data_IF_051872135901
#
_entry.id   IF_051872135901
#
_cell.length_a   1.000
_cell.length_b   1.000
_cell.length_c   1.000
_cell.angle_alpha   90.00
_cell.angle_beta   90.00
_cell.angle_gamma   90.00
#
_symmetry.space_group_name_H-M   'P 1'
#
loop_
_entity.id
_entity.type
_entity.pdbx_description
1 polymer ?
#
# COMPACT_ATOMS: atom_id res chain seq x y z
N UNK A 1 -18.26 -17.13 -50.02
CA UNK A 1 -18.68 -16.90 -48.82
C UNK A 1 -17.48 -17.03 -47.74
N UNK A 2 -16.86 -15.66 -47.65
CA UNK A 2 -15.58 -15.52 -47.15
C UNK A 2 -15.94 -15.08 -45.66
N UNK A 3 -14.87 -16.22 -44.75
CA UNK A 3 -15.07 -15.94 -43.59
C UNK A 3 -14.48 -14.78 -42.97
N UNK A 4 -14.63 -13.70 -42.64
CA UNK A 4 -14.25 -12.51 -42.13
C UNK A 4 -13.78 -13.08 -41.02
N UNK A 5 -12.66 -13.43 -40.86
CA UNK A 5 -11.73 -13.58 -39.28
C UNK A 5 -11.58 -12.44 -38.52
N UNK A 6 -12.91 -12.11 -37.61
CA UNK A 6 -12.44 -10.65 -36.67
C UNK A 6 -11.17 -10.82 -36.26
N UNK A 7 -10.65 -9.29 -36.28
CA UNK A 7 -9.53 -8.98 -36.18
C UNK A 7 -9.21 -8.75 -34.72
N UNK A 8 -7.64 -9.79 -34.24
CA UNK A 8 -8.13 -9.56 -33.15
C UNK A 8 -7.75 -7.96 -32.06
N UNK A 9 -8.36 -8.00 -31.08
CA UNK A 9 -8.53 -6.86 -30.20
C UNK A 9 -6.96 -6.95 -30.44
N UNK A 10 -6.80 -5.53 -30.57
CA UNK A 10 -5.56 -4.48 -30.26
C UNK A 10 -4.89 -4.30 -28.86
N UNK A 11 -4.74 -6.08 -28.06
CA UNK A 11 -4.19 -6.00 -26.90
C UNK A 11 -2.53 -4.69 -26.94
N UNK A 12 -3.03 -3.72 -26.09
CA UNK A 12 -1.70 -3.03 -25.74
C UNK A 12 -0.53 -3.22 -25.10
N UNK A 13 0.23 -2.71 -25.87
CA UNK A 13 1.83 -3.81 -25.58
C UNK A 13 1.82 -3.35 -23.69
N UNK A 14 2.26 -3.91 -22.61
CA UNK A 14 2.39 -3.76 -21.30
C UNK A 14 3.79 -3.09 -21.49
N UNK A 15 3.52 -2.23 -20.57
CA UNK A 15 4.93 -2.02 -19.92
C UNK A 15 5.15 -2.62 -18.63
N UNK A 16 6.01 -3.50 -17.89
CA UNK A 16 5.80 -4.10 -16.94
C UNK A 16 6.90 -3.72 -15.91
N UNK A 17 7.14 -3.16 -14.43
CA UNK A 17 8.22 -2.69 -13.84
C UNK A 17 7.94 -3.83 -12.79
N UNK A 18 9.30 -4.82 -12.55
CA UNK A 18 9.26 -5.90 -11.73
C UNK A 18 10.39 -5.00 -10.77
N UNK A 19 9.97 -5.74 -9.42
CA UNK A 19 10.62 -5.85 -8.30
C UNK A 19 10.74 -6.85 -7.65
N UNK A 20 12.00 -7.35 -7.96
CA UNK A 20 12.77 -8.74 -7.33
C UNK A 20 12.83 -8.71 -5.55
N UNK A 21 11.87 -9.94 -5.01
CA UNK A 21 11.39 -9.94 -3.25
C UNK A 21 13.12 -9.81 -3.02
N UNK A 22 13.36 -8.86 -1.85
CA UNK A 22 14.51 -8.60 -1.14
C UNK A 22 14.48 -9.71 -0.06
N UNK A 23 15.48 -10.58 -0.50
CA UNK A 23 15.37 -11.97 0.44
C UNK A 23 14.48 -13.03 0.54
N UNK A 24 13.86 -13.36 -0.45
CA UNK A 24 13.59 -14.80 -1.25
C UNK A 24 15.21 -15.60 -1.63
N UNK A 25 15.00 -16.87 -1.78
CA UNK A 25 16.13 -17.81 -2.05
C UNK A 25 16.51 -17.57 -3.71
N UNK A 26 15.20 -17.65 -4.37
CA UNK A 26 14.81 -17.79 -5.93
C UNK A 26 14.18 -16.51 -6.54
N UNK A 27 14.80 -15.35 -6.12
CA UNK A 27 14.09 -14.22 -7.10
C UNK A 27 13.17 -14.26 -8.21
N UNK A 28 14.04 -15.17 -8.91
CA UNK A 28 14.09 -15.41 -10.43
C UNK A 28 13.13 -16.05 -11.11
N UNK A 29 12.96 -17.07 -10.00
CA UNK A 29 11.90 -18.02 -9.76
C UNK A 29 10.33 -17.60 -9.94
N UNK A 30 9.86 -16.77 -9.51
CA UNK A 30 8.61 -16.04 -9.50
C UNK A 30 8.58 -15.47 -10.90
N UNK A 31 9.83 -14.58 -11.38
CA UNK A 31 9.90 -13.99 -12.49
C UNK A 31 9.78 -14.70 -13.70
N UNK A 32 10.48 -15.86 -13.74
CA UNK A 32 10.37 -16.94 -14.59
C UNK A 32 8.97 -17.34 -14.71
N UNK A 33 7.98 -17.80 -13.30
CA UNK A 33 6.69 -18.11 -13.74
C UNK A 33 5.81 -17.26 -14.32
N UNK A 34 6.07 -15.63 -13.81
CA UNK A 34 5.53 -14.73 -14.77
C UNK A 34 5.80 -14.99 -16.04
N UNK A 35 6.71 -14.94 -16.46
CA UNK A 35 6.99 -14.69 -17.70
C UNK A 35 6.41 -16.38 -18.60
N UNK A 36 6.58 -17.04 -18.55
CA UNK A 36 6.04 -18.19 -18.80
C UNK A 36 4.65 -17.97 -19.03
N UNK A 37 3.78 -17.92 -18.07
CA UNK A 37 2.40 -17.70 -17.70
C UNK A 37 1.57 -16.47 -18.75
N UNK A 38 2.29 -15.86 -19.26
CA UNK A 38 2.30 -14.24 -20.17
C UNK A 38 2.84 -15.09 -21.84
N UNK A 39 3.89 -15.45 -21.89
CA UNK A 39 4.03 -16.04 -23.15
C UNK A 39 3.11 -17.16 -23.36
N UNK A 40 2.76 -18.07 -22.77
CA UNK A 40 1.64 -19.02 -22.96
C UNK A 40 0.51 -18.51 -23.53
N UNK A 41 -0.18 -17.24 -22.82
CA UNK A 41 -1.08 -16.52 -23.46
C UNK A 41 -0.78 -15.46 -24.78
N UNK A 42 0.22 -15.40 -25.04
CA UNK A 42 0.60 -14.63 -26.13
C UNK A 42 0.74 -13.14 -26.14
N UNK A 43 1.28 -12.87 -24.93
CA UNK A 43 1.22 -11.37 -24.83
C UNK A 43 2.35 -10.59 -24.89
N UNK A 44 2.33 -9.68 -25.53
CA UNK A 44 3.33 -8.51 -25.81
C UNK A 44 3.26 -7.70 -24.83
N UNK A 45 4.60 -7.69 -24.25
CA UNK A 45 5.10 -6.93 -23.09
C UNK A 45 6.55 -6.56 -23.38
N UNK A 46 7.16 -5.73 -22.36
CA UNK A 46 8.30 -4.76 -22.03
C UNK A 46 8.37 -4.91 -21.00
N UNK A 47 9.84 -4.93 -20.21
CA UNK A 47 9.95 -5.29 -18.53
C UNK A 47 10.83 -4.11 -18.27
N UNK A 48 10.91 -3.99 -17.52
CA UNK A 48 12.28 -3.45 -16.68
C UNK A 48 11.94 -3.23 -15.19
N UNK A 49 13.40 -4.08 -14.90
CA UNK A 49 13.67 -4.42 -13.14
C UNK A 49 14.07 -3.13 -12.44
N UNK A 50 13.25 -3.45 -11.00
CA UNK A 50 14.01 -2.47 -10.18
C UNK A 50 15.46 -3.13 -9.36
N UNK A 51 16.45 -1.76 -9.31
CA UNK A 51 17.43 -2.08 -8.63
C UNK A 51 17.47 -1.66 -7.41
N UNK A 52 16.34 -1.06 -6.64
CA UNK A 52 15.91 -0.64 -5.48
C UNK A 52 15.31 0.75 -5.25
N UNK A 53 15.66 1.32 -4.25
CA UNK A 53 14.55 2.19 -3.44
C UNK A 53 14.65 3.58 -4.65
N UNK A 54 13.39 3.72 -5.25
CA UNK A 54 12.86 5.49 -5.52
C UNK A 54 13.18 4.92 -7.32
N UNK A 55 13.91 3.62 -7.69
CA UNK A 55 14.17 2.94 -9.19
C UNK A 55 12.95 3.21 -10.24
N UNK A 56 11.53 2.48 -8.64
CA UNK A 56 10.42 2.32 -9.21
C UNK A 56 9.54 3.49 -9.93
N UNK A 57 9.28 4.42 -9.57
CA UNK A 57 9.05 5.96 -9.96
C UNK A 57 9.87 6.59 -10.65
N UNK A 58 11.02 6.25 -11.27
CA UNK A 58 11.89 6.46 -12.60
C UNK A 58 11.34 5.56 -13.09
N UNK A 59 11.37 4.19 -13.21
CA UNK A 59 11.19 3.43 -14.06
C UNK A 59 9.62 3.36 -14.96
N UNK A 60 8.63 3.57 -13.88
CA UNK A 60 7.05 4.00 -13.82
C UNK A 60 7.30 4.96 -15.31
N UNK A 61 7.71 6.39 -14.82
CA UNK A 61 7.97 7.49 -15.63
C UNK A 61 8.05 6.87 -16.91
N UNK A 62 9.45 6.54 -16.58
CA UNK A 62 9.80 6.38 -18.45
C UNK A 62 9.30 5.19 -18.81
N UNK A 63 8.61 4.32 -18.46
CA UNK A 63 7.50 3.56 -19.35
C UNK A 63 6.23 4.53 -19.98
N UNK A 64 5.84 5.57 -18.84
CA UNK A 64 4.46 5.86 -19.45
C UNK A 64 5.50 7.07 -20.92
N UNK A 65 6.39 8.05 -20.67
CA UNK A 65 7.13 8.66 -21.58
C UNK A 65 6.92 7.95 -22.82
N UNK A 66 7.39 6.35 -22.99
CA UNK A 66 7.19 5.75 -23.99
C UNK A 66 5.93 5.77 -24.06
N UNK A 67 4.89 5.58 -24.41
CA UNK A 67 3.71 5.76 -24.66
C UNK A 67 2.96 4.22 -24.03
N UNK A 68 3.41 3.03 -23.14
CA UNK A 68 2.52 2.23 -22.29
C UNK A 68 1.34 3.19 -21.63
N UNK A 69 0.39 2.65 -21.80
CA UNK A 69 -0.76 2.68 -21.68
C UNK A 69 -1.35 1.61 -20.47
N UNK A 70 -0.92 1.14 -20.42
CA UNK A 70 -0.87 -0.84 -19.67
C UNK A 70 0.20 -0.39 -19.01
N UNK A 71 -0.11 -0.71 -17.42
CA UNK A 71 1.56 -0.62 -16.69
C UNK A 71 1.14 -1.55 -15.37
N UNK A 72 2.11 -2.37 -15.77
CA UNK A 72 1.77 -3.88 -14.52
C UNK A 72 2.87 -3.71 -13.73
N UNK A 73 2.32 -3.78 -12.09
CA UNK A 73 3.57 -3.91 -10.97
C UNK A 73 3.80 -5.54 -10.77
N UNK A 74 4.81 -6.26 -10.69
CA UNK A 74 4.81 -7.08 -10.37
C UNK A 74 6.00 -6.78 -9.03
N UNK A 75 5.40 -6.98 -7.84
CA UNK A 75 5.57 -6.01 -6.43
C UNK A 75 4.36 -6.74 -5.33
N UNK A 76 4.67 -5.81 -4.32
CA UNK A 76 3.83 -5.75 -3.17
C UNK A 76 3.13 -3.97 -3.03
N UNK A 77 2.46 -3.94 -2.27
CA UNK A 77 1.88 -2.46 -1.60
C UNK A 77 2.57 -1.48 -1.73
N UNK A 78 4.38 -1.78 -1.26
CA UNK A 78 5.41 -0.76 -1.38
C UNK A 78 5.88 0.09 -2.44
N UNK A 79 5.86 -1.49 -3.81
CA UNK A 79 6.10 -0.85 -4.64
C UNK A 79 5.19 -0.26 -6.16
N UNK A 80 3.88 -0.76 -5.53
CA UNK A 80 2.92 -0.27 -6.00
C UNK A 80 2.47 1.32 -5.67
N UNK A 81 2.64 1.48 -4.57
CA UNK A 81 2.59 2.74 -3.88
C UNK A 81 3.43 3.83 -4.73
N UNK A 82 4.59 3.55 -4.93
CA UNK A 82 5.91 4.32 -5.64
C UNK A 82 5.74 4.27 -7.07
N UNK A 83 5.37 3.25 -8.04
CA UNK A 83 4.18 3.04 -9.42
C UNK A 83 3.47 4.31 -8.91
N UNK A 84 2.46 4.17 -8.24
CA UNK A 84 1.66 5.40 -8.17
C UNK A 84 1.77 6.91 -7.96
N UNK A 85 3.15 6.76 -7.28
CA UNK A 85 3.87 8.47 -7.16
C UNK A 85 4.29 8.82 -8.17
N UNK A 86 4.71 7.99 -9.28
CA UNK A 86 4.91 8.43 -10.32
C UNK A 86 3.80 9.18 -11.32
N UNK A 87 2.58 7.87 -11.54
CA UNK A 87 1.58 8.25 -12.40
C UNK A 87 0.87 10.04 -11.76
N UNK A 88 1.19 9.56 -10.27
CA UNK A 88 -0.06 11.30 -9.85
C UNK A 88 1.07 12.43 -9.97
N UNK A 89 2.50 12.24 -10.57
CA UNK A 89 3.14 13.15 -11.27
C UNK A 89 2.97 13.57 -12.64
N UNK A 90 2.17 13.01 -13.22
CA UNK A 90 2.01 12.83 -14.74
C UNK A 90 0.81 14.28 -14.90
N UNK A 91 0.11 14.29 -15.80
CA UNK A 91 -0.99 15.33 -16.26
C UNK A 91 -1.96 14.24 -15.71
N UNK A 92 -3.39 14.93 -15.62
CA UNK A 92 -4.09 14.15 -15.84
C UNK A 92 -4.92 13.38 -17.13
N UNK A 93 -4.62 14.54 -17.95
CA UNK A 93 -4.77 13.87 -19.65
C UNK A 93 -4.00 12.50 -19.92
N UNK A 94 -2.63 12.48 -19.61
CA UNK A 94 -1.68 11.18 -19.20
C UNK A 94 -2.08 10.93 -18.35
N UNK A 95 -2.66 10.81 -17.66
CA UNK A 95 -2.74 9.58 -16.02
C UNK A 95 -4.35 8.86 -16.53
N UNK A 96 -4.90 9.51 -17.18
CA UNK A 96 -6.06 8.94 -17.40
C UNK A 96 -6.51 8.00 -18.61
N UNK A 97 -5.48 8.14 -18.74
CA UNK A 97 -5.09 7.48 -20.89
C UNK A 97 -4.36 5.77 -19.97
N UNK A 98 -4.16 5.80 -18.90
CA UNK A 98 -2.97 4.98 -18.24
C UNK A 98 -3.96 4.26 -17.20
N UNK A 99 -3.35 2.43 -17.79
CA UNK A 99 -4.72 1.52 -16.93
C UNK A 99 -2.85 1.15 -16.01
N UNK A 100 -3.16 0.73 -14.33
CA UNK A 100 -2.32 0.12 -13.80
C UNK A 100 -2.68 -1.00 -13.10
N UNK A 101 -1.90 -2.11 -13.36
CA UNK A 101 -2.36 -3.33 -12.51
C UNK A 101 -1.43 -3.92 -11.96
N UNK A 102 -1.32 -5.17 -11.00
CA UNK A 102 -0.99 -5.49 -9.76
C UNK A 102 -0.42 -6.93 -10.51
N UNK A 103 0.47 -7.65 -10.06
CA UNK A 103 0.61 -8.99 -9.95
C UNK A 103 1.63 -8.68 -8.41
N UNK A 104 1.06 -9.81 -7.61
CA UNK A 104 1.37 -9.37 -6.21
C UNK A 104 2.60 -10.12 -5.75
N UNK A 105 3.59 -9.74 -5.63
CA UNK A 105 4.96 -10.52 -5.27
C UNK A 105 5.88 -9.89 -3.93
N UNK A 106 4.66 -9.62 -3.47
CA UNK A 106 5.13 -8.81 -1.85
C UNK A 106 4.96 -9.51 -0.42
N UNK A 107 5.02 -9.29 0.61
CA UNK A 107 4.87 -10.08 1.82
C UNK A 107 3.76 -9.53 2.32
N UNK A 108 3.02 -8.31 1.77
CA UNK A 108 1.58 -8.18 2.55
C UNK A 108 0.57 -8.30 1.70
N UNK A 109 0.70 -7.52 0.31
CA UNK A 109 -0.12 -7.80 -0.78
C UNK A 109 -1.68 -7.19 -0.65
N UNK A 110 -1.73 -6.21 0.24
CA UNK A 110 -3.00 -6.19 0.87
C UNK A 110 -4.26 -5.25 -0.02
N UNK A 111 -3.63 -3.84 -0.74
CA UNK A 111 -4.26 -3.68 -2.05
C UNK A 111 -4.62 -4.32 -3.00
N UNK A 112 -3.81 -5.58 -3.12
CA UNK A 112 -4.07 -6.48 -4.27
C UNK A 112 -4.89 -7.99 -3.99
N UNK A 113 -4.67 -7.64 -2.38
CA UNK A 113 -6.10 -8.94 -2.03
C UNK A 113 -7.68 -8.19 -2.03
N UNK A 114 -7.19 -7.28 -1.90
CA UNK A 114 -8.72 -6.52 -1.79
C UNK A 114 -9.69 -6.66 -3.13
N UNK A 115 -8.54 -6.63 -4.21
CA UNK A 115 -9.68 -6.87 -5.01
C UNK A 115 -8.88 -8.48 -5.68
N UNK A 116 -8.85 -9.32 -5.38
CA UNK A 116 -9.17 -11.08 -5.03
C UNK A 116 -7.74 -11.39 -5.65
N UNK A 117 -6.72 -10.44 -6.15
CA UNK A 117 -5.53 -11.00 -6.81
C UNK A 117 -4.60 -11.63 -5.28
N UNK A 118 -4.29 -12.91 -5.39
CA UNK A 118 -2.99 -13.71 -4.97
C UNK A 118 -2.51 -14.32 -5.63
N UNK A 119 -1.04 -14.28 -5.06
CA UNK A 119 0.22 -14.90 -5.30
C UNK A 119 0.56 -16.45 -5.11
N UNK A 120 -0.58 -16.82 -5.03
CA UNK A 120 -0.79 -18.41 -4.67
C UNK A 120 -1.60 -19.01 -6.29
N UNK A 121 -2.55 -18.06 -7.13
CA UNK A 121 -2.81 -17.71 -8.32
C UNK A 121 -2.73 -16.95 -9.06
N UNK A 122 -1.07 -17.39 -10.16
CA UNK A 122 -0.80 -16.13 -10.84
C UNK A 122 -1.26 -16.15 -12.15
N UNK A 123 -1.93 -17.42 -12.54
CA UNK A 123 -2.82 -17.53 -13.41
C UNK A 123 -4.13 -16.99 -13.43
N UNK A 124 -4.83 -17.04 -12.39
CA UNK A 124 -6.15 -16.16 -12.26
C UNK A 124 -5.72 -14.61 -12.47
N UNK A 125 -4.44 -14.16 -11.70
CA UNK A 125 -4.06 -12.87 -11.74
C UNK A 125 -4.07 -12.35 -13.28
N UNK A 126 -3.08 -13.08 -14.22
CA UNK A 126 -2.75 -12.97 -15.25
C UNK A 126 -4.07 -12.94 -16.33
N UNK A 127 -4.85 -13.72 -15.96
CA UNK A 127 -6.69 -13.60 -16.38
C UNK A 127 -7.18 -12.30 -16.05
N UNK A 128 -7.35 -12.12 -15.35
CA UNK A 128 -7.82 -10.80 -14.92
C UNK A 128 -7.55 -9.62 -15.50
N UNK A 129 -5.83 -9.32 -15.32
CA UNK A 129 -5.39 -8.46 -16.49
C UNK A 129 -5.79 -8.15 -17.99
N UNK A 130 -5.91 -9.34 -18.56
CA UNK A 130 -5.52 -10.12 -19.90
C UNK A 130 -7.30 -9.02 -20.56
N UNK A 131 -8.25 -9.81 -19.45
CA UNK A 131 -9.92 -8.93 -19.27
C UNK A 131 -9.59 -7.68 -19.31
N UNK A 132 -8.63 -6.77 -19.57
CA UNK A 132 -8.38 -5.08 -18.85
C UNK A 132 -9.35 -4.53 -18.94
N UNK A 133 -10.84 -5.28 -17.67
CA UNK A 133 -11.75 -4.31 -17.29
C UNK A 133 -11.09 -3.07 -15.76
N UNK A 134 -11.58 -1.81 -16.57
CA UNK A 134 -11.03 -0.96 -15.60
C UNK A 134 -12.06 -0.55 -14.64
N UNK A 135 -11.42 -0.48 -13.42
CA UNK A 135 -12.42 0.74 -12.73
C UNK A 135 -11.30 1.83 -11.64
N UNK A 136 -12.20 3.16 -11.71
CA UNK A 136 -11.61 4.26 -11.16
C UNK A 136 -11.49 4.20 -10.16
N UNK A 137 -10.64 4.31 -9.50
CA UNK A 137 -10.05 4.14 -8.15
C UNK A 137 -10.02 5.86 -7.24
N UNK A 138 -9.81 6.08 -6.21
CA UNK A 138 -9.66 6.99 -5.00
C UNK A 138 -8.32 7.06 -4.83
N UNK A 139 -6.96 7.34 -4.21
CA UNK A 139 -6.09 7.70 -3.89
C UNK A 139 -6.04 8.72 -3.06
N UNK A 140 -5.41 8.55 -1.58
CA UNK A 140 -5.05 9.21 -0.54
C UNK A 140 -3.79 10.24 -1.50
N UNK A 141 -4.00 10.86 -0.01
CA UNK A 141 -2.96 12.16 -0.49
C UNK A 141 -2.60 12.93 1.13
N UNK A 142 -1.60 12.50 1.45
CA UNK A 142 -0.63 12.48 2.67
C UNK A 142 0.22 13.63 2.19
N UNK A 143 -0.07 14.93 3.43
CA UNK A 143 0.60 16.00 3.39
C UNK A 143 1.65 16.11 4.50
N UNK A 144 2.70 16.26 4.98
CA UNK A 144 3.82 16.62 6.04
C UNK A 144 4.12 17.53 6.25
N UNK A 145 4.69 18.10 7.26
CA UNK A 145 5.51 19.37 7.66
C UNK A 145 6.21 18.97 8.96
N UNK A 146 8.02 18.68 8.59
CA UNK A 146 8.63 18.46 9.57
C UNK A 146 8.93 19.47 10.78
N UNK A 147 9.40 19.22 11.55
CA UNK A 147 10.07 20.14 13.19
C UNK A 147 11.11 21.08 11.78
N UNK A 148 11.90 20.90 11.26
CA UNK A 148 12.67 21.73 10.53
C UNK A 148 12.21 22.65 9.41
N UNK A 149 10.68 22.51 9.53
CA UNK A 149 9.81 22.99 8.02
C UNK A 149 10.21 22.46 6.96
N UNK A 150 10.87 21.63 6.56
CA UNK A 150 10.91 20.49 5.57
C UNK A 150 9.23 20.04 5.49
N UNK A 151 9.10 20.23 3.92
CA UNK A 151 7.33 19.66 3.45
C UNK A 151 7.62 18.62 2.67
N UNK A 152 6.36 17.51 2.77
CA UNK A 152 6.77 16.16 2.01
C UNK A 152 5.43 16.00 1.33
N UNK A 153 4.84 15.75 0.27
CA UNK A 153 4.26 14.90 0.07
C UNK A 153 4.02 13.22 -0.27
N UNK A 154 3.58 12.28 -0.20
CA UNK A 154 2.88 11.52 -1.17
C UNK A 154 1.96 11.04 -1.42
N UNK A 155 1.39 10.23 -2.28
CA UNK A 155 0.11 9.57 -2.49
C UNK A 155 0.30 8.07 -1.97
N UNK A 156 -0.96 7.51 -1.74
CA UNK A 156 -1.35 6.06 -1.13
C UNK A 156 -2.42 5.39 -1.96
N UNK A 157 -2.45 4.00 -1.73
CA UNK A 157 -3.61 3.12 -2.35
C UNK A 157 -4.23 2.55 -1.15
N UNK A 158 -3.29 2.25 -0.17
CA UNK A 158 -3.63 1.62 1.30
C UNK A 158 -3.80 2.29 2.31
N UNK A 159 -3.34 2.68 3.25
CA UNK A 159 -3.31 3.60 4.22
C UNK A 159 -2.20 4.49 4.88
N UNK A 160 -2.04 5.46 5.47
CA UNK A 160 -1.44 6.00 6.47
C UNK A 160 -1.53 5.38 7.71
N UNK A 161 -0.05 4.94 8.17
CA UNK A 161 0.08 4.29 9.73
C UNK A 161 1.03 5.29 10.97
N UNK A 162 1.13 5.80 11.31
CA UNK A 162 1.24 6.38 13.06
C UNK A 162 1.47 5.41 14.45
N UNK A 163 2.83 5.47 14.51
CA UNK A 163 3.13 4.96 15.56
C UNK A 163 3.46 3.63 15.83
N UNK A 164 2.74 2.25 16.41
CA UNK A 164 3.56 0.97 16.35
C UNK A 164 3.62 0.23 15.34
N UNK A 165 2.03 0.52 14.36
CA UNK A 165 2.07 -0.06 12.99
C UNK A 165 3.06 0.36 12.10
N UNK A 166 3.72 1.66 12.43
CA UNK A 166 4.69 2.06 11.14
C UNK A 166 5.73 1.42 12.08
N UNK A 167 6.25 1.62 13.56
CA UNK A 167 7.17 1.00 13.70
C UNK A 167 7.66 -0.62 13.93
N UNK A 168 6.31 -1.14 13.80
CA UNK A 168 6.57 -2.57 13.30
C UNK A 168 6.97 -3.12 11.80
N UNK A 169 6.21 -1.95 10.62
CA UNK A 169 6.54 -2.19 9.29
C UNK A 169 8.44 -1.76 9.40
N UNK A 170 8.96 -0.47 10.32
CA UNK A 170 10.13 0.05 9.86
C UNK A 170 11.31 -1.20 10.36
N UNK A 171 10.86 -1.82 11.83
CA UNK A 171 11.38 -3.71 11.79
C UNK A 171 11.33 -4.12 10.59
N UNK A 172 10.43 -4.88 10.55
CA UNK A 172 10.34 -5.83 8.99
C UNK A 172 11.21 -5.40 7.66
N UNK A 173 11.53 -4.83 7.70
CA UNK A 173 12.66 -3.77 6.30
C UNK A 173 13.74 -3.66 7.25
N UNK A 174 14.26 -3.43 8.20
CA UNK A 174 15.69 -2.89 8.97
C UNK A 174 16.04 -4.70 9.44
N UNK A 175 15.46 -5.92 9.54
CA UNK A 175 16.15 -7.22 9.64
C UNK A 175 16.95 -7.59 8.88
N UNK A 176 18.41 -7.97 8.89
CA UNK A 176 19.03 -8.76 7.64
C UNK A 176 18.31 -10.54 8.25
N UNK A 177 18.67 -10.98 7.10
CA UNK A 177 18.07 -12.21 7.07
C UNK A 177 19.01 -13.44 7.61
N UNK A 178 20.18 -12.76 8.37
CA UNK A 178 21.32 -13.80 9.25
C UNK A 178 20.35 -13.92 10.49
N UNK A 179 19.41 -13.21 10.78
CA UNK A 179 18.69 -13.69 12.67
C UNK A 179 17.33 -14.40 12.47
N UNK A 180 17.33 -14.91 10.87
CA UNK A 180 16.47 -15.98 10.45
C UNK A 180 17.10 -17.87 11.72
N UNK A 181 17.84 -18.18 11.89
CA UNK A 181 18.11 -19.10 12.91
C UNK A 181 17.95 -19.04 14.18
N UNK A 182 17.49 -18.18 15.13
CA UNK A 182 17.00 -18.33 16.48
C UNK A 182 15.40 -18.33 16.66
N UNK A 183 14.73 -19.76 16.35
CA UNK A 183 13.69 -20.10 16.65
C UNK A 183 12.92 -19.57 17.83
N UNK A 184 13.88 -18.81 19.11
CA UNK A 184 13.60 -19.04 20.64
C UNK A 184 13.75 -17.29 20.54
N UNK A 185 14.76 -16.64 20.29
CA UNK A 185 14.49 -15.29 20.27
C UNK A 185 13.74 -14.26 20.11
N UNK A 186 12.68 -14.90 18.98
CA UNK A 186 11.94 -14.25 17.87
C UNK A 186 10.50 -13.67 18.62
N UNK A 187 10.18 -14.65 19.25
CA UNK A 187 8.68 -14.27 20.28
C UNK A 187 8.87 -13.17 21.37
N UNK A 188 10.06 -13.24 22.07
CA UNK A 188 10.47 -12.24 22.78
C UNK A 188 10.78 -10.89 22.09
N UNK A 189 11.71 -11.39 21.75
CA UNK A 189 11.47 -9.61 20.84
C UNK A 189 10.67 -8.82 20.14
N UNK A 190 9.80 -9.75 19.78
CA UNK A 190 8.37 -8.83 18.92
C UNK A 190 7.70 -8.60 20.47
N UNK A 191 7.83 -9.48 21.34
CA UNK A 191 6.70 -9.14 22.42
C UNK A 191 7.21 -7.93 22.91
N UNK A 192 9.18 -7.91 23.05
CA UNK A 192 9.62 -6.52 24.09
C UNK A 192 9.35 -5.11 23.09
N UNK A 193 8.97 -5.44 21.91
CA UNK A 193 7.95 -4.17 21.17
C UNK A 193 6.71 -4.18 21.34
N UNK A 194 5.90 -4.81 21.80
CA UNK A 194 4.60 -4.83 22.58
C UNK A 194 4.73 -4.44 24.10
N UNK A 195 5.70 -4.67 24.63
CA UNK A 195 6.09 -4.56 25.92
C UNK A 195 6.70 -2.68 25.81
N UNK A 196 7.31 -2.51 25.08
CA UNK A 196 7.38 -0.86 25.21
C UNK A 196 6.12 -0.01 25.01
N UNK A 197 5.94 0.94 25.91
CA UNK A 197 4.75 1.53 25.89
C UNK A 197 5.00 2.63 24.65
N UNK A 198 4.56 2.19 23.84
CA UNK A 198 5.04 3.10 22.57
C UNK A 198 3.74 3.83 21.95
N UNK A 199 3.50 5.12 23.26
CA UNK A 199 2.64 5.86 23.09
C UNK A 199 3.10 6.96 22.64
N UNK A 200 2.34 7.91 21.78
CA UNK A 200 2.55 9.85 21.62
C UNK A 200 0.99 10.27 21.49
N UNK A 201 1.65 11.53 22.47
CA UNK A 201 0.20 12.48 22.30
C UNK A 201 0.38 13.18 20.59
N UNK A 202 -0.79 12.74 20.28
CA UNK A 202 -1.53 13.04 19.56
C UNK A 202 -2.73 14.63 19.37
N UNK A 203 -2.45 15.29 18.56
CA UNK A 203 -4.22 15.92 18.39
C UNK A 203 -4.26 15.53 16.91
N UNK A 204 -5.59 15.44 16.81
CA UNK A 204 -6.34 14.72 15.89
C UNK A 204 -7.34 15.55 15.59
N UNK A 205 -7.74 16.04 14.33
CA UNK A 205 -9.13 16.69 14.19
C UNK A 205 -9.43 15.53 12.62
N UNK A 206 -10.53 15.20 12.69
CA UNK A 206 -11.31 14.32 12.09
C UNK A 206 -12.56 15.12 12.04
N UNK A 207 -13.66 14.81 10.83
CA UNK A 207 -14.39 16.12 10.87
C UNK A 207 -14.74 17.15 11.89
N UNK A 208 -15.72 17.48 12.69
CA UNK A 208 -16.47 18.21 13.52
C UNK A 208 -15.44 17.64 15.27
N UNK A 209 -14.38 16.12 15.44
CA UNK A 209 -14.00 15.93 16.21
C UNK A 209 -12.53 16.69 16.41
N UNK A 210 -12.53 17.34 17.54
CA UNK A 210 -10.84 17.03 18.15
C UNK A 210 -10.66 16.34 19.04
N UNK A 211 -9.50 15.29 18.73
CA UNK A 211 -9.26 14.08 19.79
C UNK A 211 -7.95 14.25 20.37
N UNK A 212 -7.38 14.86 21.36
CA UNK A 212 -6.00 15.17 22.35
C UNK A 212 -5.66 14.01 22.90
N UNK A 213 -5.12 13.08 23.41
CA UNK A 213 -5.08 12.02 23.61
C UNK A 213 -3.42 11.02 23.43
N UNK A 214 -2.87 10.81 24.64
CA UNK A 214 -2.02 9.28 24.34
C UNK A 214 -2.56 8.34 23.02
N UNK A 215 -1.88 7.68 22.32
CA UNK A 215 -2.11 7.06 21.04
C UNK A 215 -1.13 6.28 20.56
N UNK A 216 -1.62 5.25 20.93
CA UNK A 216 -0.52 3.50 20.54
C UNK A 216 -0.25 3.45 18.99
N UNK A 217 -1.19 3.26 18.52
CA UNK A 217 -1.58 3.56 16.69
C UNK A 217 -2.40 3.90 15.94
N UNK A 218 -1.88 4.52 15.03
CA UNK A 218 -3.46 4.99 14.18
C UNK A 218 -3.20 4.79 12.64
N UNK A 219 -4.48 4.21 11.83
CA UNK A 219 -4.24 3.84 10.58
C UNK A 219 -5.46 5.40 9.63
N UNK A 220 -4.84 5.68 8.93
CA UNK A 220 -6.16 6.06 8.15
C UNK A 220 -6.12 5.44 6.48
N UNK A 221 -7.27 4.93 6.18
CA UNK A 221 -7.20 4.03 5.16
C UNK A 221 -8.02 4.01 4.05
N UNK A 222 -7.54 3.98 2.71
CA UNK A 222 -8.18 4.30 1.55
C UNK A 222 -8.86 2.78 1.31
N UNK A 223 -7.66 1.46 1.61
CA UNK A 223 -8.08 0.29 1.89
C UNK A 223 -7.99 -0.10 3.10
N UNK A 224 -8.08 -1.44 2.93
CA UNK A 224 -8.08 -2.46 4.27
C UNK A 224 -7.06 -2.29 5.48
N UNK A 225 -5.76 -1.68 4.94
CA UNK A 225 -4.81 -0.76 5.87
C UNK A 225 -4.17 -1.65 7.00
N UNK A 226 -3.89 -3.12 6.46
CA UNK A 226 -3.12 -4.30 7.25
C UNK A 226 -4.12 -4.67 8.22
N UNK A 227 -5.62 -4.53 8.10
CA UNK A 227 -6.20 -4.86 8.81
C UNK A 227 -7.20 -3.94 9.80
N UNK A 228 -6.27 -2.96 9.79
CA UNK A 228 -6.88 -1.44 11.18
C UNK A 228 -8.29 -0.75 10.61
N UNK A 229 -8.32 -0.63 9.13
CA UNK A 229 -9.79 -0.10 8.58
C UNK A 229 -9.96 -0.89 7.56
N UNK A 230 -10.49 -2.25 8.01
CA UNK A 230 -11.47 -3.15 7.39
C UNK A 230 -12.39 -2.97 6.42
N UNK A 231 -13.46 -1.75 6.79
CA UNK A 231 -14.23 -1.15 6.22
C UNK A 231 -14.13 -0.02 4.79
N UNK A 232 -12.95 0.09 4.87
CA UNK A 232 -12.33 1.05 4.12
C UNK A 232 -12.25 0.35 2.57
N UNK A 233 -12.71 1.16 1.40
CA UNK A 233 -13.15 0.87 0.39
C UNK A 233 -12.59 2.02 -0.75
N UNK A 234 -11.35 1.61 -1.82
CA UNK A 234 -10.96 2.53 -2.54
C UNK A 234 -11.76 3.17 -3.96
N UNK A 235 -12.80 3.18 -3.55
CA UNK A 235 -13.92 3.84 -4.55
C UNK A 235 -15.35 4.55 -4.09
N UNK A 236 -15.14 4.60 -2.84
CA UNK A 236 -16.43 5.54 -2.09
C UNK A 236 -16.11 7.24 -1.69
N UNK A 237 -14.88 7.47 -1.79
CA UNK A 237 -14.67 8.85 -1.92
C UNK A 237 -14.58 8.87 -0.53
N UNK A 238 -14.00 7.89 0.39
CA UNK A 238 -13.71 8.22 2.08
C UNK A 238 -12.82 7.81 2.15
N UNK A 239 -12.05 7.93 3.25
CA UNK A 239 -11.00 7.52 4.29
C UNK A 239 -11.66 7.06 5.78
N UNK A 240 -11.38 5.71 6.11
CA UNK A 240 -11.69 5.19 7.13
C UNK A 240 -10.52 5.43 8.31
N UNK A 241 -10.61 5.79 9.52
CA UNK A 241 -9.79 6.36 10.34
C UNK A 241 -10.10 5.28 11.39
N UNK A 242 -8.99 4.81 11.99
CA UNK A 242 -8.68 4.05 13.41
C UNK A 242 -8.15 4.61 14.40
N UNK A 243 -8.15 5.30 15.52
CA UNK A 243 -7.42 5.42 16.69
C UNK A 243 -7.08 4.60 17.56
N UNK A 244 -6.40 3.73 17.89
CA UNK A 244 -6.37 2.93 19.05
C UNK A 244 -5.19 4.05 20.34
N UNK A 245 -6.34 3.86 21.40
CA UNK A 245 -5.90 4.59 22.72
C UNK A 245 -4.93 3.29 23.50
N UNK A 246 -4.03 3.84 24.21
CA UNK A 246 -3.07 2.85 25.01
C UNK A 246 -3.71 1.84 25.98
N UNK A 247 -3.90 0.55 25.56
CA UNK A 247 -4.62 -0.52 25.92
C UNK A 247 -3.76 -1.24 27.05
N UNK A 248 -4.60 -1.65 28.09
CA UNK A 248 -3.80 -2.42 28.91
C UNK A 248 -3.48 -3.87 28.64
N UNK A 249 -2.25 -4.72 28.78
CA UNK A 249 -1.75 -5.89 28.57
C UNK A 249 -2.52 -7.15 27.95
N UNK A 250 -3.30 -6.89 28.93
CA UNK A 250 -4.51 -8.44 28.56
C UNK A 250 -5.24 -7.46 27.12
N UNK A 251 -5.55 -6.51 26.92
CA UNK A 251 -6.11 -5.77 25.64
C UNK A 251 -5.66 -5.86 24.37
N UNK A 252 -4.10 -6.02 24.62
CA UNK A 252 -2.77 -5.58 23.25
C UNK A 252 -3.07 -7.55 22.98
N UNK A 253 -3.36 -8.77 23.65
CA UNK A 253 -3.73 -9.62 22.99
C UNK A 253 -4.70 -10.17 22.20
N UNK A 254 -5.63 -9.39 22.88
CA UNK A 254 -7.10 -9.41 22.63
C UNK A 254 -7.49 -8.44 21.20
N UNK A 255 -6.86 -7.35 20.84
CA UNK A 255 -6.63 -6.63 19.98
C UNK A 255 -5.81 -7.20 18.75
N UNK A 256 -4.80 -8.24 19.10
CA UNK A 256 -3.78 -8.60 18.09
C UNK A 256 -5.00 -10.10 17.86
N UNK A 257 -5.58 -10.97 19.04
CA UNK A 257 -6.40 -11.60 18.18
C UNK A 257 -7.76 -11.20 17.01
N UNK A 258 -8.09 -10.07 17.51
CA UNK A 258 -9.61 -9.06 16.55
C UNK A 258 -8.25 -8.79 15.39
N UNK A 259 -7.84 -8.58 15.49
CA UNK A 259 -7.23 -7.77 14.02
C UNK A 259 -6.91 -9.14 13.22
N UNK A 260 -6.27 -10.32 13.71
CA UNK A 260 -6.10 -11.64 12.99
C UNK A 260 -7.57 -12.30 12.43
N UNK A 261 -8.71 -11.91 13.02
CA UNK A 261 -9.93 -12.40 12.88
C UNK A 261 -10.98 -11.60 12.11
N UNK A 262 -10.18 -10.11 11.96
CA UNK A 262 -11.16 -8.91 10.94
C UNK A 262 -11.96 -8.35 11.73
N UNK A 263 -12.19 -8.62 12.87
CA UNK A 263 -12.86 -7.71 13.86
C UNK A 263 -12.00 -6.91 14.75
N UNK A 264 -10.87 -5.95 14.32
CA UNK A 264 -10.14 -5.39 15.03
C UNK A 264 -11.02 -3.93 15.26
N UNK A 265 -12.01 -3.45 15.07
CA UNK A 265 -12.83 -2.59 15.28
C UNK A 265 -13.78 -2.80 16.69
N UNK A 266 -13.42 -4.01 16.49
CA UNK A 266 -14.92 -4.24 18.10
C UNK A 266 -13.85 -3.97 19.43
N UNK A 267 -12.84 -3.58 19.47
CA UNK A 267 -11.78 -3.86 20.22
C UNK A 267 -12.03 -2.12 21.29
N UNK A 268 -12.35 -2.23 22.84
CA UNK A 268 -12.81 -1.09 23.81
C UNK A 268 -12.05 0.09 23.64
N UNK A 269 -10.69 -0.14 22.80
CA UNK A 269 -10.26 1.01 22.49
C UNK A 269 -10.29 1.52 21.35
N UNK A 270 -10.38 1.13 20.49
CA UNK A 270 -10.52 1.68 18.96
C UNK A 270 -11.55 2.64 18.98
N UNK A 271 -11.15 3.89 18.31
CA UNK A 271 -11.97 4.50 17.99
C UNK A 271 -12.05 4.79 16.28
N UNK A 272 -13.30 4.58 15.89
CA UNK A 272 -13.49 4.03 14.41
C UNK A 272 -13.79 5.60 13.59
N UNK A 273 -13.89 6.05 12.82
CA UNK A 273 -14.55 7.43 12.38
C UNK A 273 -14.37 6.95 10.52
N UNK A 274 -15.32 8.10 9.53
CA UNK A 274 -15.56 7.71 8.53
C UNK A 274 -15.63 8.85 8.17
N UNK A 275 -14.99 9.68 6.88
CA UNK A 275 -14.86 10.93 6.52
C UNK A 275 -14.41 11.08 4.90
N UNK A 276 -14.86 12.07 4.48
CA UNK A 276 -14.44 12.76 3.18
C UNK A 276 -14.00 13.73 3.36
N UNK A 277 -13.86 14.42 4.68
CA UNK A 277 -12.43 15.89 5.10
C UNK A 277 -11.79 15.61 5.23
N UNK A 278 -10.75 17.01 4.73
CA UNK A 278 -9.26 16.57 6.02
C UNK A 278 -9.34 15.91 6.85
N UNK A 279 -8.20 14.92 6.97
CA UNK A 279 -7.76 14.93 8.03
C UNK A 279 -6.63 15.51 9.08
N UNK A 280 -6.47 16.31 9.73
CA UNK A 280 -5.11 16.72 10.36
C UNK A 280 -5.04 16.37 11.69
N UNK A 281 -3.23 16.00 11.84
CA UNK A 281 -2.60 15.34 12.55
C UNK A 281 -1.49 16.32 13.11
N UNK A 282 -1.63 16.64 14.34
CA UNK A 282 -0.69 17.09 14.95
C UNK A 282 0.30 16.51 16.33
N UNK A 283 1.28 16.86 15.78
CA UNK A 283 2.68 15.68 16.55
C UNK A 283 3.06 16.54 18.13
N UNK A 284 2.92 15.46 18.82
CA UNK A 284 3.41 16.66 20.15
C UNK A 284 4.52 15.65 20.87
N UNK A 285 5.96 15.42 19.99
CA UNK A 285 6.69 14.40 19.91
C UNK A 285 7.23 13.80 18.84
N UNK A 286 8.29 12.73 18.81
CA UNK A 286 8.43 11.60 17.87
C UNK A 286 7.83 10.73 17.36
N UNK A 287 6.96 10.96 16.27
CA UNK A 287 6.18 9.60 16.05
C UNK A 287 6.34 9.04 14.53
N UNK A 288 6.67 7.33 14.75
CA UNK A 288 6.66 6.80 13.31
C UNK A 288 5.71 7.11 12.09
N UNK A 289 5.48 7.27 11.20
CA UNK A 289 4.71 7.22 10.33
C UNK A 289 5.34 6.39 8.78
N UNK A 290 4.42 5.71 8.51
CA UNK A 290 4.83 5.30 7.41
C UNK A 290 3.51 5.56 6.48
N UNK A 291 3.59 5.01 5.18
CA UNK A 291 2.88 5.64 4.27
C UNK A 291 3.00 4.28 2.75
N UNK A 292 1.94 3.51 2.66
CA UNK A 292 1.76 2.17 2.15
C UNK A 292 3.43 1.22 2.00
N UNK A 293 3.73 1.28 3.56
CA UNK A 293 4.66 0.15 4.13
C UNK A 293 5.96 1.48 3.48
N UNK A 294 6.35 2.02 3.39
CA UNK A 294 7.51 2.95 3.66
C UNK A 294 7.32 4.23 4.51
N UNK A 295 8.26 4.31 5.36
CA UNK A 295 8.22 5.20 6.63
C UNK A 295 9.36 6.49 6.41
N UNK A 296 8.45 7.34 7.07
CA UNK A 296 8.90 8.65 6.72
C UNK A 296 10.06 8.83 7.68
N UNK A 297 11.07 9.42 7.27
CA UNK A 297 12.78 8.89 8.13
C UNK A 297 12.73 10.40 9.14
N UNK A 298 11.94 11.30 8.90
CA UNK A 298 11.73 12.97 9.30
C UNK A 298 11.08 12.85 10.36
N UNK A 299 11.14 13.93 11.18
CA UNK A 299 10.58 13.99 12.41
C UNK A 299 9.45 14.83 11.64
N UNK A 300 7.98 14.12 11.88
CA UNK A 300 6.66 15.08 11.77
C UNK A 300 6.45 15.65 12.35
N UNK A 301 6.21 16.68 12.33
CA UNK A 301 5.64 17.78 13.36
C UNK A 301 3.83 18.15 12.83
N UNK A 302 3.50 18.17 11.48
CA UNK A 302 2.29 18.11 11.17
C UNK A 302 1.94 17.55 10.11
N UNK A 303 0.82 16.99 10.02
CA UNK A 303 0.50 15.85 8.61
C UNK A 303 -1.31 16.37 8.49
N UNK A 304 -1.40 16.37 7.18
CA UNK A 304 -2.49 16.46 6.54
C UNK A 304 -2.73 15.36 5.27
N UNK A 305 -4.33 14.61 5.57
CA UNK A 305 -4.40 13.58 4.85
C UNK A 305 -5.77 13.43 4.28
N UNK A 306 -5.83 14.20 3.32
CA UNK A 306 -6.91 13.72 2.17
C UNK A 306 -6.96 12.51 1.38
N UNK A 307 -8.14 12.72 0.28
CA UNK A 307 -8.66 11.80 -0.77
C UNK A 307 -8.94 12.16 -1.73
N UNK A 308 -7.94 11.97 -3.04
CA UNK A 308 -8.56 12.19 -4.36
C UNK A 308 -9.30 11.35 -5.16
N UNK A 309 -10.72 12.08 -5.19
CA UNK A 309 -11.48 10.34 -5.93
C UNK A 309 -11.52 10.14 -7.08
N UNK A 310 -11.78 9.16 -7.65
CA UNK A 310 -12.01 8.47 -8.73
C UNK A 310 -10.51 8.99 -9.76
N UNK A 311 -9.56 8.72 -9.36
CA UNK A 311 -8.22 9.71 -10.11
C UNK A 311 -7.48 8.68 -10.71
N UNK A 312 -7.27 7.73 -10.62
CA UNK A 312 -6.77 6.74 -10.96
C UNK A 312 -7.37 5.61 -11.87
N UNK A 313 -7.02 4.87 -13.19
CA UNK A 313 -7.93 3.68 -13.83
C UNK A 313 -6.70 2.31 -12.72
N UNK A 314 -7.43 1.55 -12.38
CA UNK A 314 -6.98 0.54 -11.55
C UNK A 314 -7.78 -0.52 -12.56
N UNK A 315 -6.75 -1.99 -13.22
CA UNK A 315 -7.56 -3.19 -13.44
C UNK A 315 -7.54 -3.85 -12.34
N UNK A 316 -9.02 -4.50 -12.57
CA UNK A 316 -9.91 -5.33 -11.19
C UNK A 316 -10.57 -6.44 -12.40
N UNK A 317 -11.06 -7.51 -11.44
CA UNK A 317 -11.65 -8.63 -11.69
C UNK A 317 -13.04 -8.40 -12.68
#
# INVERSE_FOLDING_TARGET
MENKKSAPHNVSRWGIVYCPKPGVMHPHKCWEQVRECMENKGLEYDFVQSDGAGSVERLTSMLVRNGYTTLIVVGGDRVLGQALNALMAEEDSVRDQISLGIIPNGRGNDFAHFWGFSDENLSHCIDVLVRHKTRRVDVGKCQWETEEGTRGMRYFMNCVNVGLAAHVMEIKHRTPRFWRLGFVTRPLRRLSILFKRISQQLCIRVNQNVIDQSVMTMCIGNAHGYGQTPGAVPYNGLLDVSIVSHPKMLQLVNGLWLLVTGRFLNHPNVKAFRTREKIEVAYNGRACTGIDGNVINENVKRMEVSVCRECLNFIVP
#
